data_IF_587906525714
#
_entry.id   IF_587906525714
#
_cell.length_a   1.000
_cell.length_b   1.000
_cell.length_c   1.000
_cell.angle_alpha   90.00
_cell.angle_beta   90.00
_cell.angle_gamma   90.00
#
_symmetry.space_group_name_H-M   'P 1'
#
loop_
_entity.id
_entity.type
_entity.pdbx_description
1 polymer ?
#
# COMPACT_ATOMS: atom_id res chain seq x y z
N UNK A 1 -16.94 6.27 -0.01
CA UNK A 1 -16.76 5.31 0.82
C UNK A 1 -14.83 4.94 0.24
N UNK A 2 -14.21 5.33 1.14
CA UNK A 2 -12.39 5.38 1.04
C UNK A 2 -11.88 3.70 1.02
N UNK A 3 -11.55 3.51 0.06
CA UNK A 3 -11.06 2.30 -0.86
C UNK A 3 -9.61 2.28 -0.71
N UNK A 4 -8.63 1.26 0.74
CA UNK A 4 -7.48 1.19 0.38
C UNK A 4 -6.94 -0.17 -0.08
N UNK A 5 -6.60 -0.37 -1.49
CA UNK A 5 -6.60 -2.00 -1.90
C UNK A 5 -4.60 -2.40 -1.18
N UNK A 6 -5.01 -2.93 -0.53
CA UNK A 6 -3.25 -3.96 0.02
C UNK A 6 -2.91 -4.89 -1.69
N UNK A 7 -1.79 -4.55 -2.01
CA UNK A 7 -0.71 -5.29 -3.23
C UNK A 7 -0.26 -6.73 -1.81
N UNK A 8 0.26 -7.78 -2.79
CA UNK A 8 1.03 -8.52 -2.09
C UNK A 8 2.11 -7.74 -1.34
N UNK A 9 2.96 -8.24 -0.12
CA UNK A 9 3.77 -7.84 0.62
C UNK A 9 3.31 -7.12 1.26
N UNK A 10 1.91 -5.91 1.19
CA UNK A 10 1.99 -4.74 2.51
C UNK A 10 1.30 -5.84 3.34
N UNK A 11 1.67 -5.14 4.80
CA UNK A 11 1.08 -5.89 6.09
C UNK A 11 -0.32 -4.85 6.11
N UNK A 12 -1.28 -5.41 5.89
CA UNK A 12 -2.46 -4.40 6.57
C UNK A 12 -2.76 -3.88 7.96
N UNK A 13 -2.71 -5.14 8.72
CA UNK A 13 -2.22 -4.50 10.25
C UNK A 13 -1.36 -3.38 10.45
N UNK A 14 0.02 -3.32 9.67
CA UNK A 14 0.90 -2.48 10.06
C UNK A 14 0.12 -0.89 9.28
N UNK A 15 -0.75 -1.26 8.37
CA UNK A 15 -0.39 0.24 7.44
C UNK A 15 -2.47 1.00 8.22
N UNK A 16 -2.67 -0.18 8.83
CA UNK A 16 -4.61 0.43 9.60
C UNK A 16 -4.44 1.16 10.28
N UNK A 17 -3.43 1.28 11.62
CA UNK A 17 -3.56 2.51 12.26
C UNK A 17 -3.35 4.10 11.77
N UNK A 18 -2.09 3.96 10.84
CA UNK A 18 -2.01 4.97 10.00
C UNK A 18 -2.96 5.67 8.91
N UNK A 19 -3.79 4.90 8.23
CA UNK A 19 -4.88 4.86 7.71
C UNK A 19 -6.28 5.43 8.46
N UNK A 20 -6.55 4.70 9.22
CA UNK A 20 -7.28 5.66 10.52
C UNK A 20 -6.50 6.86 11.59
N UNK A 21 -6.13 7.21 11.36
CA UNK A 21 -5.28 8.42 11.91
C UNK A 21 -5.83 9.39 11.33
N UNK A 22 -6.08 9.88 9.80
CA UNK A 22 -6.24 10.19 8.52
C UNK A 22 -7.78 10.99 8.70
N UNK A 23 -8.21 12.34 9.01
CA UNK A 23 -9.18 12.82 9.01
C UNK A 23 -10.23 12.12 7.14
N UNK A 24 -10.99 11.50 7.39
CA UNK A 24 -11.76 10.88 6.20
C UNK A 24 -13.73 11.14 6.72
N UNK A 25 -14.18 11.38 5.20
CA UNK A 25 -15.70 11.28 5.44
C UNK A 25 -16.34 9.66 4.97
N UNK A 26 -16.57 9.14 5.93
CA UNK A 26 -16.88 8.12 5.44
C UNK A 26 -16.12 6.71 5.42
N UNK A 27 -17.18 5.76 5.55
CA UNK A 27 -16.44 4.32 5.63
C UNK A 27 -14.91 3.93 5.13
N UNK A 28 -13.90 3.09 6.11
CA UNK A 28 -13.09 2.98 5.07
C UNK A 28 -12.95 1.54 5.15
N UNK A 29 -12.69 1.10 3.48
CA UNK A 29 -12.54 -0.25 3.71
C UNK A 29 -11.35 -0.50 2.91
N UNK A 30 -10.63 -1.82 3.73
CA UNK A 30 -8.87 -2.05 3.30
C UNK A 30 -9.39 -3.45 2.98
N UNK A 31 -9.20 -3.76 1.33
CA UNK A 31 -9.23 -4.86 0.68
C UNK A 31 -7.81 -5.14 -0.06
N UNK A 32 -7.31 -6.72 0.03
CA UNK A 32 -6.73 -7.10 -0.45
C UNK A 32 -6.33 -7.70 -1.40
N UNK A 33 -5.47 -7.20 -2.78
CA UNK A 33 -5.34 -7.20 -3.84
C UNK A 33 -4.78 -8.90 -4.05
N UNK A 34 -4.96 -9.83 -4.85
CA UNK A 34 -4.28 -10.63 -5.43
C UNK A 34 -2.79 -10.70 -6.07
N UNK A 35 -1.46 -11.42 -6.37
CA UNK A 35 -0.66 -10.90 -7.05
C UNK A 35 -0.88 -10.37 -8.50
N UNK A 36 -2.13 -11.41 -9.13
CA UNK A 36 -3.14 -10.78 -10.59
C UNK A 36 -3.46 -9.45 -10.57
N UNK A 37 -3.63 -8.71 -9.16
CA UNK A 37 -4.53 -7.35 -9.33
C UNK A 37 -5.81 -7.80 -9.29
N UNK A 38 -6.41 -8.65 -8.61
CA UNK A 38 -8.11 -8.88 -8.42
C UNK A 38 -8.06 -8.90 -7.25
N UNK A 39 -9.31 -8.08 -6.88
CA UNK A 39 -9.70 -7.98 -5.72
C UNK A 39 -10.86 -8.27 -5.20
N UNK A 40 -11.70 -8.52 -3.72
CA UNK A 40 -12.81 -8.94 -3.47
C UNK A 40 -13.61 -7.51 -4.02
N UNK A 41 -13.87 -6.57 -3.67
CA UNK A 41 -14.53 -5.52 -3.67
C UNK A 41 -14.01 -4.74 -5.10
N UNK A 42 -15.67 -4.41 -5.30
CA UNK A 42 -15.47 -3.51 -6.67
C UNK A 42 -14.86 -1.92 -6.57
N UNK A 43 -14.02 -2.06 -7.37
CA UNK A 43 -13.29 -0.53 -6.44
C UNK A 43 -14.02 0.76 -7.37
N UNK A 44 -14.74 0.60 -8.22
CA UNK A 44 -15.88 1.32 -8.94
C UNK A 44 -16.64 1.96 -7.85
N UNK A 45 -17.13 1.37 -7.29
CA UNK A 45 -17.81 2.15 -5.95
C UNK A 45 -17.21 2.75 -5.09
N UNK A 46 -15.90 3.02 -4.70
CA UNK A 46 -15.11 3.69 -4.03
C UNK A 46 -15.79 5.26 -3.97
N UNK A 47 -15.43 6.43 -3.79
CA UNK A 47 -15.58 7.65 -4.09
C UNK A 47 -14.03 7.96 -3.69
N UNK A 48 -12.93 7.58 -3.14
CA UNK A 48 -11.82 7.43 -3.18
C UNK A 48 -10.93 6.02 -3.11
N UNK A 49 -10.14 5.88 -4.06
CA UNK A 49 -9.29 5.05 -4.19
C UNK A 49 -8.36 5.27 -4.03
N UNK A 50 -7.36 4.17 -2.75
CA UNK A 50 -5.77 4.61 -2.75
C UNK A 50 -5.21 3.23 -2.73
N UNK A 51 -4.09 3.05 -3.66
CA UNK A 51 -3.32 1.74 -3.35
C UNK A 51 -2.21 1.43 -2.50
N UNK A 52 -1.54 0.82 -1.87
CA UNK A 52 -0.89 0.32 -0.88
C UNK A 52 0.09 -0.51 -1.64
N UNK A 53 0.85 -0.31 -2.01
CA UNK A 53 2.01 -1.30 -2.37
C UNK A 53 3.36 -1.01 -1.57
N UNK A 54 3.88 -2.24 -1.80
CA UNK A 54 5.30 -2.49 -1.18
C UNK A 54 6.21 -2.23 -2.21
N UNK A 55 7.60 -1.96 -1.93
CA UNK A 55 8.74 -1.94 -3.65
C UNK A 55 9.58 -2.79 -4.04
N UNK A 56 8.45 -3.73 -4.04
CA UNK A 56 8.72 -5.30 -4.50
C UNK A 56 7.98 -5.93 -6.26
N UNK A 57 8.46 -6.16 -6.61
CA UNK A 57 8.01 -6.51 -8.40
C UNK A 57 7.05 -7.28 -8.41
N UNK A 58 6.39 -7.88 -7.29
CA UNK A 58 5.04 -8.46 -7.27
C UNK A 58 4.16 -7.95 -6.59
N UNK A 59 4.65 -6.87 -5.84
CA UNK A 59 3.55 -5.84 -5.49
C UNK A 59 3.26 -4.39 -6.37
N UNK A 60 4.43 -4.22 -7.04
CA UNK A 60 4.48 -3.45 -8.48
C UNK A 60 3.24 -4.18 -9.61
N UNK A 61 3.78 -5.21 -9.72
CA UNK A 61 2.99 -6.13 -10.80
C UNK A 61 1.42 -5.85 -10.81
N UNK A 62 1.10 -6.26 -9.60
CA UNK A 62 -0.24 -6.13 -8.97
C UNK A 62 -0.66 -5.06 -9.37
N UNK A 63 -0.03 -3.95 -8.95
CA UNK A 63 -0.64 -2.52 -8.96
C UNK A 63 -0.67 -2.22 -10.27
N UNK A 64 0.20 -2.72 -11.22
CA UNK A 64 0.00 -2.31 -12.37
C UNK A 64 -1.04 -3.23 -13.05
N UNK A 65 -1.57 -4.39 -12.53
CA UNK A 65 -2.74 -4.95 -12.93
C UNK A 65 -4.02 -4.64 -12.27
N UNK A 66 -3.93 -3.77 -11.35
CA UNK A 66 -5.36 -2.80 -10.97
C UNK A 66 -5.44 -1.78 -11.70
N UNK A 67 -4.58 -1.20 -11.87
CA UNK A 67 -4.43 0.13 -12.63
C UNK A 67 -5.12 -0.36 -13.74
N UNK A 68 -4.61 -1.02 -15.00
CA UNK A 68 -5.07 -1.14 -16.48
C UNK A 68 -6.73 -1.66 -16.45
N UNK A 69 -6.85 -2.64 -14.84
CA UNK A 69 -8.62 -3.15 -14.78
C UNK A 69 -8.89 -2.05 -14.70
N UNK A 70 -9.16 -0.75 -13.93
CA UNK A 70 -9.89 0.31 -13.64
C UNK A 70 -10.12 1.32 -14.51
N UNK A 71 -10.86 1.65 -14.98
CA UNK A 71 -11.63 2.88 -15.74
C UNK A 71 -11.52 4.13 -15.07
N UNK A 72 -11.53 3.89 -13.74
CA UNK A 72 -11.06 4.94 -12.52
C UNK A 72 -9.72 5.93 -12.44
N UNK A 73 -9.24 6.96 -11.97
CA UNK A 73 -8.44 7.37 -11.53
C UNK A 73 -8.01 6.70 -10.08
N UNK A 74 -6.70 6.50 -9.83
CA UNK A 74 -6.19 6.02 -8.33
C UNK A 74 -5.86 7.42 -7.61
N UNK A 75 -6.87 7.93 -6.50
CA UNK A 75 -6.51 9.06 -5.98
C UNK A 75 -4.75 9.13 -5.31
N UNK A 76 -4.48 8.54 -4.71
CA UNK A 76 -3.14 8.32 -4.63
C UNK A 76 -2.28 6.68 -4.53
N UNK A 77 -1.48 6.62 -4.03
CA UNK A 77 -0.56 5.45 -3.87
C UNK A 77 0.45 5.63 -2.79
N UNK A 78 0.17 4.50 -1.59
CA UNK A 78 1.31 4.45 -0.44
C UNK A 78 1.91 3.93 -0.86
N UNK A 79 3.28 3.97 -0.31
CA UNK A 79 4.62 3.07 -0.51
C UNK A 79 4.75 2.37 1.07
N UNK A 80 4.44 1.44 1.14
CA UNK A 80 4.82 0.62 2.57
C UNK A 80 6.25 -0.08 2.25
N UNK A 81 6.93 0.52 3.12
CA UNK A 81 8.67 0.24 3.10
C UNK A 81 9.09 -0.53 4.42
N UNK A 82 9.39 -1.39 4.32
CA UNK A 82 9.60 -2.55 5.32
C UNK A 82 11.69 -2.02 5.90
N UNK A 83 12.28 -0.88 5.53
CA UNK A 83 13.33 -0.80 5.81
C UNK A 83 13.46 1.00 5.24
N UNK A 84 13.50 1.62 6.41
CA UNK A 84 14.02 3.01 6.53
C UNK A 84 14.69 4.16 5.58
N UNK A 85 16.25 2.85 4.76
CA UNK A 85 17.12 3.54 4.14
C UNK A 85 17.26 2.97 2.64
N UNK A 86 15.70 2.62 2.23
CA UNK A 86 15.86 2.63 0.79
C UNK A 86 15.54 3.85 0.09
N UNK A 87 15.88 4.42 -0.27
CA UNK A 87 16.08 5.72 -1.03
C UNK A 87 14.55 5.65 -2.03
N UNK A 88 13.86 6.91 -1.39
CA UNK A 88 12.38 7.27 -2.01
C UNK A 88 12.89 7.58 -3.75
N UNK A 89 12.17 6.24 -4.04
CA UNK A 89 12.90 5.44 -5.69
C UNK A 89 11.75 6.77 -6.10
N UNK A 90 12.38 7.65 -7.03
CA UNK A 90 12.39 8.80 -7.99
C UNK A 90 11.27 7.78 -9.21
N UNK A 91 11.53 6.71 -8.87
CA UNK A 91 11.15 5.83 -10.25
C UNK A 91 9.77 5.58 -9.64
N UNK A 92 8.96 5.86 -8.51
CA UNK A 92 7.76 5.44 -8.17
C UNK A 92 7.06 6.75 -8.45
N UNK A 93 7.45 7.70 -8.22
CA UNK A 93 6.73 9.11 -8.75
C UNK A 93 6.62 9.29 -10.27
N UNK A 94 7.69 8.83 -11.16
CA UNK A 94 7.59 8.90 -12.35
C UNK A 94 6.72 7.51 -12.76
N UNK A 95 6.30 6.58 -12.45
CA UNK A 95 5.34 5.22 -12.72
C UNK A 95 3.93 5.31 -12.23
N UNK A 96 3.82 6.25 -10.95
CA UNK A 96 2.60 6.59 -10.70
C UNK A 96 1.69 8.30 -11.23
N UNK A 97 0.87 8.48 -11.91
CA UNK A 97 0.42 9.68 -12.75
C UNK A 97 -0.74 10.05 -11.10
N UNK A 98 -0.30 9.88 -9.76
CA UNK A 98 -1.03 10.09 -8.58
C UNK A 98 -0.05 10.11 -7.67
N UNK A 99 -0.20 11.37 -6.36
CA UNK A 99 -0.05 11.84 -5.65
C UNK A 99 0.98 10.17 -5.10
N UNK A 100 1.63 10.21 -4.51
CA UNK A 100 2.48 8.72 -3.74
C UNK A 100 3.16 9.59 -2.63
N UNK A 101 2.89 9.05 -1.46
CA UNK A 101 3.00 8.69 0.22
C UNK A 101 4.05 7.68 0.42
N UNK A 102 4.92 7.79 0.81
CA UNK A 102 5.37 6.97 1.93
C UNK A 102 5.36 6.72 3.20
N UNK A 103 5.22 5.43 3.41
CA UNK A 103 4.59 5.32 4.78
C UNK A 103 5.58 3.86 5.36
N UNK A 104 6.67 4.67 6.48
CA UNK A 104 7.47 3.49 6.65
C UNK A 104 6.63 3.53 8.26
N UNK A 105 6.67 2.05 8.85
CA UNK A 105 6.12 1.25 9.96
C UNK A 105 6.85 1.74 10.84
N UNK A 106 6.56 2.85 11.56
CA UNK A 106 6.97 3.20 13.13
C UNK A 106 8.18 1.70 13.58
N UNK A 107 9.33 1.92 13.82
CA UNK A 107 10.14 0.86 13.92
C UNK A 107 10.28 0.83 15.27
N UNK A 108 8.75 0.35 16.45
CA UNK A 108 9.36 -0.57 18.06
C UNK A 108 9.17 -2.02 17.98
N UNK A 109 10.40 -2.94 16.69
CA UNK A 109 10.37 -3.46 16.81
C UNK A 109 12.06 -4.53 16.01
N UNK A 110 12.51 -3.37 16.99
CA UNK A 110 14.58 -3.22 16.70
C UNK A 110 14.76 -4.04 17.66
N UNK A 111 14.30 -5.67 18.08
CA UNK A 111 15.00 -6.71 19.27
C UNK A 111 14.85 -7.84 18.29
N UNK A 112 15.68 -7.93 17.60
CA UNK A 112 16.21 -9.41 17.10
C UNK A 112 16.50 -10.12 18.66
N UNK A 113 16.43 -11.28 19.34
CA UNK A 113 16.80 -11.71 20.24
C UNK A 113 18.23 -12.47 19.68
N UNK A 114 19.20 -12.14 19.93
CA UNK A 114 20.98 -12.56 20.04
C UNK A 114 20.66 -14.18 20.28
N UNK A 115 20.53 -15.10 19.43
CA UNK A 115 21.15 -16.66 20.16
C UNK A 115 22.57 -16.78 20.15
N UNK A 116 23.08 -16.23 21.15
CA UNK A 116 24.41 -16.72 21.68
C UNK A 116 24.52 -18.30 21.95
N UNK A 117 24.92 -19.25 21.25
CA UNK A 117 25.18 -20.45 21.08
C UNK A 117 26.58 -20.39 22.11
N UNK A 118 26.12 -20.79 22.92
CA UNK A 118 27.15 -21.56 23.89
C UNK A 118 27.58 -22.78 23.56
#
# INVERSE_FOLDING_TARGET
MDLVVTTPGVSTPALRPALESEPREGLLVIDRATRCGTTAVDPTTASRLRLAVAPCAVSLHAADRIQRRMDQSVDGVIVCQSRSDSPSDDRLETRFDCPVSVHTPTGEHSRAPRYSKR
#
